data_IF_759521198743
#
_entry.id   IF_759521198743
#
_cell.length_a   1.000
_cell.length_b   1.000
_cell.length_c   1.000
_cell.angle_alpha   90.00
_cell.angle_beta   90.00
_cell.angle_gamma   90.00
#
_symmetry.space_group_name_H-M   'P 1'
#
loop_
_entity.id
_entity.type
_entity.pdbx_description
1 polymer ?
#
# COMPACT_ATOMS: atom_id res chain seq x y z
N UNK A 1 -2.41 -6.21 -26.22
CA UNK A 1 -3.49 -6.07 -24.82
C UNK A 1 -5.01 -5.76 -24.82
N UNK A 2 -5.81 -6.30 -24.18
CA UNK A 2 -7.46 -6.29 -24.14
C UNK A 2 -8.13 -5.03 -24.33
N UNK A 3 -9.01 -4.71 -25.57
CA UNK A 3 -9.06 -3.14 -26.17
C UNK A 3 -9.99 -2.60 -24.38
N UNK A 4 -10.23 -3.55 -23.83
CA UNK A 4 -10.64 -2.29 -22.34
C UNK A 4 -9.77 -1.71 -21.52
N UNK A 5 -8.66 -2.36 -21.30
CA UNK A 5 -7.60 -1.85 -20.95
C UNK A 5 -7.17 -0.28 -21.79
N UNK A 6 -6.97 -0.41 -22.62
CA UNK A 6 -6.70 0.82 -23.40
C UNK A 6 -7.43 2.07 -23.20
N UNK A 7 -9.11 1.89 -23.14
CA UNK A 7 -9.75 2.28 -22.54
C UNK A 7 -9.79 3.00 -21.32
N UNK A 8 -9.23 2.04 -20.25
CA UNK A 8 -9.23 2.67 -19.15
C UNK A 8 -7.93 3.87 -19.18
N UNK A 9 -7.44 3.31 -20.16
CA UNK A 9 -5.96 4.34 -19.45
C UNK A 9 -5.72 5.79 -20.25
N UNK A 10 -6.76 5.58 -21.00
CA UNK A 10 -6.96 7.09 -22.26
C UNK A 10 -8.12 7.66 -21.36
N UNK A 11 -9.42 6.99 -20.57
CA UNK A 11 -9.50 7.39 -19.43
C UNK A 11 -9.21 8.46 -18.14
N UNK A 12 -8.09 7.63 -17.40
CA UNK A 12 -7.10 8.21 -16.37
C UNK A 12 -6.50 9.24 -17.04
N UNK A 13 -6.23 9.97 -18.56
CA UNK A 13 -5.82 10.66 -18.45
C UNK A 13 -6.31 11.97 -18.05
N UNK A 14 -7.65 11.87 -18.25
CA UNK A 14 -8.98 12.72 -18.16
C UNK A 14 -8.95 12.86 -16.12
N UNK A 15 -7.96 12.48 -15.81
CA UNK A 15 -9.16 12.79 -14.40
C UNK A 15 -8.06 13.35 -13.74
N UNK A 16 -8.70 14.27 -12.74
CA UNK A 16 -7.84 15.10 -12.21
C UNK A 16 -7.29 14.53 -10.81
N UNK A 17 -7.57 13.41 -10.43
CA UNK A 17 -7.23 12.89 -9.08
C UNK A 17 -6.44 11.60 -9.09
N UNK A 18 -5.89 11.65 -10.82
CA UNK A 18 -4.75 10.57 -11.07
C UNK A 18 -3.34 11.90 -11.47
N UNK A 19 -2.11 10.99 -10.93
CA UNK A 19 -0.76 11.70 -11.28
C UNK A 19 -0.24 10.32 -12.20
N UNK A 20 0.36 10.48 -13.00
CA UNK A 20 0.90 9.89 -13.50
C UNK A 20 2.66 9.60 -14.39
N UNK A 21 3.62 9.07 -13.16
CA UNK A 21 4.69 9.05 -13.75
C UNK A 21 5.65 8.07 -14.17
N UNK A 22 6.17 8.30 -15.15
CA UNK A 22 7.22 7.19 -16.07
C UNK A 22 8.35 7.14 -15.69
N UNK A 23 9.19 5.88 -14.86
CA UNK A 23 10.56 5.90 -14.45
C UNK A 23 11.42 6.86 -15.19
N UNK A 24 11.47 6.99 -16.55
CA UNK A 24 12.02 7.53 -17.76
C UNK A 24 12.18 8.86 -17.34
N UNK A 25 10.85 9.66 -16.73
CA UNK A 25 11.08 10.98 -17.00
C UNK A 25 11.03 11.67 -15.96
N UNK A 26 11.66 10.90 -14.73
CA UNK A 26 11.94 11.56 -13.34
C UNK A 26 13.43 12.04 -12.83
N UNK A 27 14.47 11.75 -13.56
CA UNK A 27 15.74 12.04 -13.69
C UNK A 27 15.77 13.61 -14.60
N UNK A 28 14.94 13.97 -15.01
CA UNK A 28 14.89 15.06 -16.08
C UNK A 28 14.26 16.10 -15.78
N UNK A 29 13.21 15.75 -14.99
CA UNK A 29 11.59 16.71 -14.17
C UNK A 29 11.25 16.28 -12.90
N UNK A 30 11.93 17.39 -12.10
CA UNK A 30 10.90 17.23 -10.61
C UNK A 30 9.65 17.39 -10.78
N UNK A 31 8.93 16.44 -9.43
CA UNK A 31 7.83 16.04 -9.21
C UNK A 31 7.03 17.63 -8.99
N UNK A 32 6.63 18.03 -9.35
CA UNK A 32 5.90 19.30 -9.41
C UNK A 32 5.35 19.36 -7.83
N UNK A 33 4.26 18.06 -7.42
CA UNK A 33 3.86 18.05 -6.21
C UNK A 33 4.42 17.74 -5.01
N UNK A 34 5.74 17.54 -5.12
CA UNK A 34 6.69 17.11 -4.16
C UNK A 34 6.89 18.29 -3.20
N UNK A 35 6.33 18.81 -1.83
CA UNK A 35 6.14 19.07 -0.85
C UNK A 35 4.89 19.89 -1.06
N UNK A 36 4.19 19.86 -1.84
CA UNK A 36 2.89 20.42 -2.52
C UNK A 36 2.04 20.19 -2.32
N UNK A 37 1.53 18.80 -2.25
CA UNK A 37 0.06 18.05 -2.03
C UNK A 37 -0.83 18.92 -1.48
N UNK A 38 -0.59 18.96 0.13
CA UNK A 38 -1.69 19.81 0.71
C UNK A 38 -2.18 21.03 0.44
N UNK A 39 -1.27 22.12 -0.79
CA UNK A 39 -1.53 23.35 -0.52
C UNK A 39 -1.96 23.17 -2.50
N UNK A 40 -1.36 22.75 -3.17
CA UNK A 40 -1.60 22.48 -4.96
C UNK A 40 -2.71 21.16 -5.05
N UNK A 41 -2.78 20.23 -4.39
CA UNK A 41 -3.61 19.27 -4.79
C UNK A 41 -4.93 19.08 -4.15
N UNK A 42 -4.82 19.45 -2.78
CA UNK A 42 -5.62 19.43 -1.85
C UNK A 42 -6.25 20.36 -1.67
N UNK A 43 -5.54 21.30 -1.07
CA UNK A 43 -5.96 22.81 -0.55
C UNK A 43 -6.35 22.70 0.60
N UNK A 44 -5.93 22.47 1.04
CA UNK A 44 -5.63 21.74 2.78
C UNK A 44 -4.34 21.31 3.41
N UNK A 45 -5.07 21.44 4.75
CA UNK A 45 -3.33 21.04 5.44
C UNK A 45 -3.11 19.90 6.04
N UNK A 46 -4.15 19.16 5.47
CA UNK A 46 -4.85 17.82 6.85
C UNK A 46 -2.88 16.84 6.81
N UNK A 47 -3.01 15.56 7.30
CA UNK A 47 -2.33 14.69 7.20
C UNK A 47 -2.10 14.26 6.12
N UNK A 48 -1.40 13.98 5.89
CA UNK A 48 -0.88 12.80 4.10
C UNK A 48 -0.88 11.43 4.51
N UNK A 49 -1.87 10.53 3.89
CA UNK A 49 -1.92 9.06 4.83
C UNK A 49 -1.16 8.18 3.13
N UNK A 50 -0.92 7.19 2.75
CA UNK A 50 -0.26 6.70 1.68
C UNK A 50 -0.92 5.57 1.59
N UNK A 51 -1.53 4.54 0.65
CA UNK A 51 -1.25 3.00 0.56
C UNK A 51 -0.71 2.37 -0.65
N UNK A 52 0.49 1.88 -0.20
CA UNK A 52 1.30 1.78 -1.62
C UNK A 52 0.83 0.53 -1.60
N UNK A 53 0.97 -0.05 -3.13
CA UNK A 53 0.25 -1.73 -3.96
C UNK A 53 -1.31 -1.16 -3.87
N UNK A 54 -2.04 -0.01 -4.26
CA UNK A 54 -3.38 0.26 -3.95
C UNK A 54 -4.03 -0.63 -5.04
N UNK A 55 -3.61 -1.13 -5.45
CA UNK A 55 -4.22 -2.35 -6.78
C UNK A 55 -5.95 -1.23 -7.16
N UNK A 56 -7.24 -1.68 -6.32
CA UNK A 56 -7.99 -1.30 -6.85
C UNK A 56 -8.83 0.32 -6.44
N UNK A 57 -7.90 0.38 -5.54
CA UNK A 57 -7.95 1.98 -4.81
C UNK A 57 -8.65 1.76 -3.66
N UNK A 58 -9.32 0.41 -3.34
CA UNK A 58 -10.17 0.21 -2.44
C UNK A 58 -10.73 1.00 -0.89
N UNK A 59 -8.98 0.16 -0.35
CA UNK A 59 -8.79 0.60 0.75
C UNK A 59 -8.89 2.24 1.14
N UNK A 60 -7.99 3.23 0.03
CA UNK A 60 -7.60 4.56 -0.02
C UNK A 60 -8.71 4.65 0.03
N UNK A 61 -10.16 4.71 -1.32
CA UNK A 61 -11.31 5.09 -1.09
C UNK A 61 -12.25 4.76 0.11
N UNK A 62 -11.99 3.56 0.64
CA UNK A 62 -12.92 3.72 1.54
C UNK A 62 -12.58 4.13 3.38
N UNK A 63 -10.76 4.94 3.30
CA UNK A 63 -10.42 5.86 4.22
C UNK A 63 -10.61 6.88 4.03
N UNK A 64 -11.13 7.52 2.91
CA UNK A 64 -10.88 8.56 2.62
C UNK A 64 -12.99 8.98 2.52
N UNK A 65 -13.51 7.69 2.72
CA UNK A 65 -14.81 8.41 2.91
C UNK A 65 -15.48 8.51 4.60
N UNK A 66 -14.52 7.45 5.58
CA UNK A 66 -14.44 7.66 6.61
C UNK A 66 -13.87 8.81 7.41
N UNK A 67 -12.71 9.18 6.86
CA UNK A 67 -12.05 10.63 7.52
C UNK A 67 -12.15 11.88 6.24
N UNK A 68 -12.70 12.45 6.46
CA UNK A 68 -12.94 13.80 5.46
C UNK A 68 -11.95 14.92 5.85
N UNK A 69 -10.91 14.99 7.19
CA UNK A 69 -10.09 15.50 7.64
C UNK A 69 -8.72 15.06 7.61
N UNK A 70 -8.53 13.96 6.58
CA UNK A 70 -7.15 13.40 6.29
C UNK A 70 -7.54 13.08 4.61
N UNK A 71 -5.96 13.37 4.30
CA UNK A 71 -5.98 12.96 2.71
C UNK A 71 -5.22 11.64 2.29
N UNK A 72 -5.65 10.90 1.38
CA UNK A 72 -5.42 9.99 1.25
C UNK A 72 -4.33 10.03 -0.22
N UNK A 73 -3.52 8.93 -0.73
CA UNK A 73 -2.97 8.75 -2.19
C UNK A 73 -2.87 7.14 -2.21
N UNK A 74 -3.47 6.75 -3.13
CA UNK A 74 -3.21 5.85 -3.57
C UNK A 74 -2.19 5.50 -4.46
N UNK A 75 -0.57 4.02 -4.48
CA UNK A 75 0.35 4.53 -5.04
C UNK A 75 0.32 3.24 -5.96
N UNK A 76 -0.03 2.68 -6.67
CA UNK A 76 0.57 1.56 -7.61
C UNK A 76 0.84 2.06 -9.47
N UNK A 77 1.58 0.68 -9.89
CA UNK A 77 2.00 0.75 -11.12
C UNK A 77 1.34 -0.12 -12.31
N UNK A 78 0.28 -0.96 -11.39
CA UNK A 78 -1.08 -1.14 -12.60
C UNK A 78 -2.29 0.13 -12.49
N UNK A 79 -1.97 0.82 -13.20
CA UNK A 79 -3.06 2.09 -13.48
C UNK A 79 -4.17 1.39 -13.88
N UNK A 80 -4.63 0.33 -14.87
CA UNK A 80 -5.82 -0.50 -14.96
C UNK A 80 -6.34 -0.74 -13.86
N UNK A 81 -5.84 -1.11 -12.27
CA UNK A 81 -6.65 -1.60 -11.47
C UNK A 81 -7.01 -0.13 -10.92
N UNK A 82 -5.86 0.63 -11.04
CA UNK A 82 -6.03 1.92 -9.80
C UNK A 82 -7.08 2.59 -10.77
N UNK A 83 -7.62 2.89 -11.94
CA UNK A 83 -8.59 3.21 -12.66
C UNK A 83 -10.08 3.49 -12.10
N UNK A 84 -10.26 1.88 -10.87
CA UNK A 84 -11.77 1.88 -10.64
C UNK A 84 -11.79 2.63 -9.54
N UNK A 85 -10.78 2.61 -8.56
CA UNK A 85 -10.77 3.55 -7.19
C UNK A 85 -10.62 5.16 -7.98
N UNK A 86 -10.09 5.50 -8.51
CA UNK A 86 -9.77 6.99 -9.06
C UNK A 86 -11.56 7.33 -9.88
N UNK A 87 -11.68 6.30 -10.48
CA UNK A 87 -13.66 6.77 -10.82
C UNK A 87 -14.26 6.60 -9.70
N UNK A 88 -14.51 6.05 -9.05
CA UNK A 88 -15.23 5.91 -8.08
C UNK A 88 -15.36 7.23 -7.13
N UNK A 89 -14.08 7.58 -6.68
CA UNK A 89 -13.79 8.49 -5.71
C UNK A 89 -14.12 10.16 -6.72
N UNK A 90 -13.94 9.56 -7.91
CA UNK A 90 -14.65 10.95 -8.51
C UNK A 90 -16.41 11.08 -8.69
N UNK A 91 -16.96 9.82 -8.77
CA UNK A 91 -18.20 9.38 -9.24
C UNK A 91 -18.92 10.23 -7.77
N UNK A 92 -17.92 9.76 -6.62
CA UNK A 92 -18.62 10.16 -4.94
C UNK A 92 -18.10 11.53 -4.85
N UNK A 93 -17.45 12.18 -5.41
CA UNK A 93 -16.99 13.48 -4.97
C UNK A 93 -16.22 13.74 -4.40
N UNK A 94 -15.37 12.53 -3.92
CA UNK A 94 -14.13 12.72 -3.10
C UNK A 94 -13.48 13.60 -3.13
N UNK A 95 -12.68 14.78 -2.48
CA UNK A 95 -11.69 16.12 -2.45
C UNK A 95 -10.61 15.21 -1.95
N UNK A 96 -10.64 14.68 -1.02
CA UNK A 96 -9.61 14.10 0.03
C UNK A 96 -8.78 12.65 -0.63
N UNK A 97 -8.52 12.40 -1.96
CA UNK A 97 -8.16 11.25 -2.20
C UNK A 97 -7.63 11.54 -3.52
N UNK A 98 -6.41 11.09 -3.60
CA UNK A 98 -5.40 10.84 -5.61
C UNK A 98 -5.11 9.71 -5.22
N UNK A 99 -4.34 9.77 -6.72
CA UNK A 99 -3.79 7.81 -7.26
C UNK A 99 -2.74 8.77 -7.61
N UNK A 100 -1.27 8.09 -7.24
CA UNK A 100 -0.04 8.25 -8.38
C UNK A 100 -0.08 6.62 -8.65
N UNK A 101 0.51 6.74 -10.16
CA UNK A 101 0.95 5.75 -10.74
C UNK A 101 2.38 5.96 -11.45
N UNK A 102 3.51 5.35 -10.49
CA UNK A 102 4.59 4.88 -10.19
C UNK A 102 5.13 3.68 -9.54
N UNK A 103 6.48 3.33 -9.77
CA UNK A 103 7.10 2.11 -9.12
C UNK A 103 7.16 3.09 -7.66
N UNK A 104 6.92 1.70 -6.81
CA UNK A 104 7.24 2.34 -5.51
C UNK A 104 8.52 2.40 -5.06
N UNK A 105 9.21 1.36 -5.62
CA UNK A 105 10.72 1.85 -5.47
C UNK A 105 11.54 2.94 -5.46
N UNK A 106 10.95 4.15 -6.07
CA UNK A 106 11.12 5.20 -6.25
C UNK A 106 10.16 6.47 -5.62
N UNK A 107 9.58 6.10 -4.44
CA UNK A 107 8.77 7.15 -4.11
C UNK A 107 9.06 7.35 -3.41
N UNK A 108 9.81 7.76 -2.60
CA UNK A 108 11.09 9.00 -1.95
C UNK A 108 11.07 10.46 -2.78
N UNK A 109 10.73 10.24 -4.46
CA UNK A 109 10.95 11.21 -5.06
C UNK A 109 9.90 12.05 -5.43
N UNK A 110 8.60 11.17 -5.03
CA UNK A 110 7.15 12.15 -4.73
C UNK A 110 6.84 13.19 -3.46
N UNK A 111 7.25 12.71 -2.39
CA UNK A 111 7.50 13.36 -1.27
C UNK A 111 8.28 14.20 -0.78
N UNK A 112 7.93 15.61 0.20
CA UNK A 112 9.34 15.70 0.48
C UNK A 112 9.55 15.25 2.36
N UNK A 113 10.23 15.72 2.74
CA UNK A 113 10.61 15.01 4.03
C UNK A 113 9.11 15.51 4.96
N UNK A 114 9.36 14.57 6.00
CA UNK A 114 7.80 14.86 6.97
C UNK A 114 6.65 15.26 5.94
N UNK A 115 6.31 14.95 4.70
CA UNK A 115 5.12 15.07 4.54
C UNK A 115 4.31 14.43 4.81
N UNK A 116 4.45 13.24 4.60
CA UNK A 116 3.79 11.96 4.97
C UNK A 116 3.27 11.32 6.51
N UNK A 117 2.44 11.11 7.03
CA UNK A 117 1.73 10.80 8.01
C UNK A 117 2.09 9.15 8.79
N UNK A 118 1.08 8.76 7.91
CA UNK A 118 1.35 7.09 7.83
C UNK A 118 1.11 6.36 6.51
N UNK A 119 1.94 4.71 6.55
CA UNK A 119 1.71 4.07 5.49
C UNK A 119 1.01 2.66 5.35
N UNK A 120 0.12 2.74 4.72
CA UNK A 120 -0.95 1.13 4.65
C UNK A 120 -0.51 0.45 3.65
N UNK A 121 0.26 -0.83 3.63
CA UNK A 121 0.70 -1.87 3.13
C UNK A 121 -0.46 -2.92 3.18
N UNK A 122 -1.54 -3.02 2.08
CA UNK A 122 -2.51 -3.61 1.89
C UNK A 122 -2.52 -4.85 1.04
N UNK A 123 -2.78 -5.88 1.11
CA UNK A 123 -2.47 -7.20 0.28
C UNK A 123 -1.06 -7.17 -0.80
N UNK A 124 -0.07 -6.71 -0.02
CA UNK A 124 1.08 -6.44 -0.75
C UNK A 124 2.05 -7.74 -1.12
N UNK A 125 2.35 -7.92 -2.57
CA UNK A 125 3.13 -9.09 -2.76
C UNK A 125 3.99 -9.56 -1.77
N UNK A 126 4.31 -10.65 -0.81
CA UNK A 126 5.34 -11.35 0.00
C UNK A 126 7.05 -11.42 -0.27
N UNK A 127 6.77 -11.19 -1.96
CA UNK A 127 8.11 -10.87 -2.51
C UNK A 127 8.73 -12.59 -1.73
N UNK A 128 8.73 -13.67 -1.58
CA UNK A 128 9.11 -14.53 -0.86
C UNK A 128 10.24 -14.96 -1.28
N UNK A 129 11.11 -14.73 -2.57
CA UNK A 129 12.42 -14.98 -2.56
C UNK A 129 13.50 -13.48 -3.01
N UNK A 130 12.73 -12.66 -2.67
CA UNK A 130 13.60 -11.18 -2.81
C UNK A 130 13.50 -10.52 -1.34
N UNK A 131 14.01 -10.53 -0.50
CA UNK A 131 13.84 -9.54 0.70
C UNK A 131 13.44 -7.80 0.31
N UNK A 132 14.73 -7.31 -0.20
CA UNK A 132 15.00 -6.28 -0.78
C UNK A 132 13.67 -5.64 -1.71
N UNK A 133 12.87 -6.53 -2.12
CA UNK A 133 11.47 -5.98 -2.67
C UNK A 133 10.81 -6.05 -1.76
N UNK A 134 10.41 -6.67 -0.75
CA UNK A 134 9.52 -6.44 0.24
C UNK A 134 9.34 -5.16 0.87
N UNK A 135 8.28 -4.24 0.70
CA UNK A 135 7.32 -3.05 0.96
C UNK A 135 7.81 -2.95 2.41
N UNK A 136 7.64 -3.76 3.20
CA UNK A 136 7.87 -4.25 5.14
C UNK A 136 9.77 -4.35 5.15
N UNK A 137 10.51 -4.23 4.29
CA UNK A 137 12.08 -4.54 4.40
C UNK A 137 12.87 -3.57 4.72
N UNK A 138 13.78 -3.36 5.84
CA UNK A 138 14.61 -2.79 6.17
C UNK A 138 14.39 -1.72 4.74
N UNK A 139 15.45 -2.22 3.55
CA UNK A 139 15.33 -1.02 2.20
C UNK A 139 14.32 -0.33 2.06
N UNK A 140 13.38 -0.83 2.35
CA UNK A 140 12.04 0.07 2.23
C UNK A 140 11.66 0.84 3.20
N UNK A 141 11.88 0.42 4.48
CA UNK A 141 12.15 1.12 5.43
C UNK A 141 13.05 2.73 5.68
N UNK A 142 13.86 2.25 5.44
CA UNK A 142 14.94 3.23 5.16
C UNK A 142 14.24 4.51 4.31
N UNK A 143 13.92 3.83 3.18
CA UNK A 143 13.20 4.86 1.98
C UNK A 143 12.18 5.13 2.42
N UNK A 144 11.17 5.11 3.55
CA UNK A 144 10.26 5.46 4.03
C UNK A 144 10.69 6.86 4.82
N UNK A 145 11.80 6.39 5.66
CA UNK A 145 11.98 7.51 6.10
C UNK A 145 12.70 8.83 5.77
N UNK A 146 13.03 9.09 4.12
CA UNK A 146 13.17 10.06 3.72
C UNK A 146 11.78 11.05 3.57
N UNK A 147 10.71 10.21 3.68
CA UNK A 147 9.42 11.75 3.33
C UNK A 147 8.31 11.13 4.79
N UNK A 148 8.37 10.18 5.60
CA UNK A 148 7.64 10.00 6.55
C UNK A 148 7.78 10.86 7.65
N UNK A 149 6.85 10.87 8.55
CA UNK A 149 7.49 11.73 9.90
C UNK A 149 8.03 11.13 10.91
N UNK A 150 8.90 11.46 11.59
CA UNK A 150 9.19 11.02 12.75
C UNK A 150 8.31 9.97 13.57
N UNK A 151 9.16 8.63 13.12
CA UNK A 151 7.65 7.77 14.25
C UNK A 151 6.17 7.88 13.47
N UNK A 152 6.33 8.32 12.32
CA UNK A 152 4.86 7.75 11.67
C UNK A 152 4.41 6.55 11.27
N UNK A 153 3.46 6.47 11.48
CA UNK A 153 2.82 4.86 11.63
C UNK A 153 3.02 3.54 10.35
N UNK A 154 3.55 2.67 10.33
CA UNK A 154 3.28 1.42 9.28
C UNK A 154 2.30 0.63 9.56
N UNK A 155 1.52 0.02 8.39
CA UNK A 155 0.21 -0.62 8.78
C UNK A 155 0.65 -1.46 7.82
N UNK A 156 0.51 -2.67 7.78
CA UNK A 156 0.29 -3.64 7.34
C UNK A 156 -0.94 -4.98 7.64
N UNK A 157 -1.40 -5.14 6.58
CA UNK A 157 -2.31 -6.00 6.57
C UNK A 157 -2.47 -6.88 5.61
N UNK A 158 -2.27 -7.77 5.71
CA UNK A 158 -2.01 -9.78 5.08
C UNK A 158 -2.53 -10.94 5.13
N UNK A 159 -2.58 -11.84 4.18
CA UNK A 159 -2.94 -12.55 3.91
C UNK A 159 -2.01 -13.53 4.38
N UNK A 160 -0.54 -13.26 3.61
CA UNK A 160 0.61 -14.08 3.94
C UNK A 160 0.85 -14.48 5.13
N UNK A 161 1.25 -15.36 5.83
CA UNK A 161 2.14 -15.67 6.96
C UNK A 161 3.23 -15.51 6.27
N UNK A 162 3.76 -15.58 5.88
CA UNK A 162 5.59 -15.27 5.06
C UNK A 162 5.78 -13.93 5.53
N UNK A 163 4.73 -12.99 4.85
CA UNK A 163 5.03 -11.58 4.98
C UNK A 163 4.89 -11.32 6.56
N UNK A 164 3.96 -11.70 7.01
CA UNK A 164 3.49 -11.60 8.63
C UNK A 164 4.64 -11.92 9.50
N UNK A 165 5.15 -12.98 9.20
CA UNK A 165 6.19 -13.55 9.82
C UNK A 165 7.39 -12.96 9.97
N UNK A 166 7.68 -12.47 8.58
CA UNK A 166 8.91 -11.62 8.03
C UNK A 166 9.39 -10.17 8.52
N UNK A 167 7.91 -9.71 8.65
CA UNK A 167 8.01 -8.32 9.24
C UNK A 167 7.65 -8.44 10.70
N UNK A 168 7.28 -9.59 11.41
CA UNK A 168 7.65 -9.76 12.81
C UNK A 168 8.91 -9.44 13.23
N UNK A 169 9.78 -10.29 12.81
CA UNK A 169 11.23 -10.63 13.31
C UNK A 169 11.94 -9.20 12.59
N UNK A 170 11.20 -8.84 11.53
CA UNK A 170 12.19 -7.22 11.06
C UNK A 170 11.83 -6.30 12.39
N UNK A 171 10.67 -6.11 13.22
CA UNK A 171 10.23 -5.31 13.55
C UNK A 171 11.10 -5.56 15.06
N UNK A 172 10.96 -6.79 15.63
CA UNK A 172 11.44 -6.98 16.72
C UNK A 172 13.13 -6.87 16.72
N UNK A 173 13.74 -7.65 15.22
CA UNK A 173 15.48 -7.05 15.14
C UNK A 173 15.80 -5.51 15.91
N UNK A 174 14.80 -4.92 15.09
CA UNK A 174 15.09 -3.44 14.90
C UNK A 174 14.48 -2.92 16.31
N UNK A 175 13.81 -3.58 16.98
CA UNK A 175 13.13 -2.93 18.37
C UNK A 175 12.07 -1.97 18.21
N UNK A 176 11.56 -1.71 16.93
CA UNK A 176 10.37 -0.88 16.58
C UNK A 176 9.29 -1.19 17.26
N UNK A 177 8.48 -0.15 17.75
CA UNK A 177 7.57 -0.25 18.70
C UNK A 177 6.07 -0.74 17.72
N UNK A 178 5.85 -1.97 18.63
CA UNK A 178 4.33 -2.10 17.72
C UNK A 178 3.68 -1.77 18.40
N UNK A 179 2.42 -1.00 17.68
CA UNK A 179 1.11 -0.87 18.54
C UNK A 179 -0.22 -1.85 18.90
N UNK A 180 0.23 -2.34 17.85
CA UNK A 180 -0.99 -3.71 17.87
C UNK A 180 -0.32 -4.41 16.54
N UNK A 181 -0.79 -5.69 16.83
CA UNK A 181 -0.14 -7.12 16.25
C UNK A 181 -1.74 -7.90 16.40
N UNK A 182 -1.99 -8.80 15.57
CA UNK A 182 -2.97 -9.88 15.45
C UNK A 182 -2.94 -11.22 14.40
N UNK A 183 -2.70 -12.15 15.32
CA UNK A 183 -2.59 -13.07 13.61
C UNK A 183 -4.09 -13.39 13.03
N UNK A 184 -4.92 -13.14 13.57
CA UNK A 184 -6.25 -13.23 12.99
C UNK A 184 -7.40 -11.91 13.21
N UNK A 185 -7.64 -11.25 12.24
CA UNK A 185 -7.52 -9.87 12.53
C UNK A 185 -9.21 -9.99 13.01
N UNK A 186 -10.47 -10.78 12.09
CA UNK A 186 -11.38 -10.87 12.36
C UNK A 186 -12.29 -11.47 13.66
N UNK A 187 -11.25 -11.70 14.46
CA UNK A 187 -11.53 -12.83 15.49
C UNK A 187 -10.81 -12.18 16.61
N UNK A 188 -9.93 -10.85 16.38
CA UNK A 188 -9.50 -10.30 17.62
C UNK A 188 -10.08 -9.73 18.25
N UNK A 189 -10.32 -9.64 19.96
CA UNK A 189 -11.37 -9.02 20.33
C UNK A 189 -10.15 -8.27 21.09
N UNK A 190 -11.21 -7.40 21.75
CA UNK A 190 -10.28 -5.86 22.03
C UNK A 190 -10.17 -4.50 21.38
N UNK A 191 -10.40 -4.62 20.31
CA UNK A 191 -10.52 -3.66 19.19
C UNK A 191 -11.75 -2.38 19.55
N UNK A 192 -11.18 -1.32 19.63
CA UNK A 192 -12.13 0.08 19.73
C UNK A 192 -12.96 0.14 18.37
N UNK A 193 -13.92 0.36 18.48
CA UNK A 193 -15.12 0.40 17.48
C UNK A 193 -14.66 1.09 16.21
N UNK A 194 -13.60 2.21 16.33
CA UNK A 194 -12.71 2.60 15.29
C UNK A 194 -12.00 2.45 14.59
N UNK A 195 -11.07 1.47 15.21
CA UNK A 195 -9.85 0.40 14.52
C UNK A 195 -10.88 -0.53 13.69
N UNK A 196 -11.94 -1.47 14.51
CA UNK A 196 -12.26 -2.43 13.82
C UNK A 196 -13.02 -2.04 12.11
N UNK A 197 -14.11 -0.84 12.66
CA UNK A 197 -14.43 -0.07 11.24
C UNK A 197 -12.85 0.21 10.14
N UNK A 198 -12.02 0.79 10.40
CA UNK A 198 -11.15 1.14 9.70
C UNK A 198 -10.46 -0.54 9.39
N UNK A 199 -10.22 -1.96 9.74
CA UNK A 199 -9.62 -2.40 9.66
C UNK A 199 -11.17 -3.26 8.79
N UNK A 200 -12.31 -3.31 8.97
CA UNK A 200 -13.31 -3.60 8.29
C UNK A 200 -13.72 -3.29 6.95
N UNK A 201 -12.63 -2.48 6.06
CA UNK A 201 -12.56 -2.05 5.21
C UNK A 201 -12.10 -3.14 4.19
N UNK A 202 -12.90 -3.99 3.16
CA UNK A 202 -12.43 -5.31 2.46
C UNK A 202 -12.13 -4.76 1.15
N UNK A 203 -10.71 -5.69 0.48
CA UNK A 203 -10.58 -5.39 -0.46
C UNK A 203 -10.88 -6.70 -1.33
N UNK A 204 -10.97 -6.38 -2.69
CA UNK A 204 -11.31 -7.39 -3.44
C UNK A 204 -10.62 -8.87 -3.36
N UNK A 205 -9.24 -8.46 -3.28
CA UNK A 205 -8.53 -9.63 -3.10
C UNK A 205 -8.74 -10.14 -1.37
N UNK A 206 -8.86 -9.62 -0.71
CA UNK A 206 -9.34 -9.44 1.24
C UNK A 206 -10.33 -10.62 1.26
N UNK A 207 -10.81 -10.57 0.18
CA UNK A 207 -12.47 -11.20 0.31
C UNK A 207 -12.78 -12.89 -0.35
N UNK A 208 -11.93 -12.65 -1.44
CA UNK A 208 -10.76 -14.02 -1.74
C UNK A 208 -10.10 -14.96 -0.96
N UNK A 209 -9.46 -14.26 -0.28
CA UNK A 209 -8.55 -15.04 0.50
C UNK A 209 -9.22 -15.52 2.35
N UNK A 210 -10.46 -14.69 2.63
CA UNK A 210 -11.28 -15.17 3.29
C UNK A 210 -12.45 -16.04 3.52
N UNK A 211 -12.88 -16.34 2.11
CA UNK A 211 -13.87 -17.13 1.69
C UNK A 211 -12.95 -18.46 1.07
N UNK A 212 -11.51 -18.45 1.30
CA UNK A 212 -10.76 -19.62 1.24
C UNK A 212 -10.24 -20.10 2.61
N UNK A 213 -10.98 -19.92 3.60
CA UNK A 213 -10.69 -19.80 5.44
C UNK A 213 -9.14 -19.13 5.46
N UNK A 214 -8.27 -18.30 4.77
CA UNK A 214 -7.62 -17.61 5.13
C UNK A 214 -7.61 -16.64 6.40
N UNK A 215 -7.02 -17.28 7.51
CA UNK A 215 -6.69 -15.62 8.41
C UNK A 215 -5.92 -14.72 8.03
N UNK A 216 -6.48 -13.11 8.30
CA UNK A 216 -6.10 -12.07 8.06
C UNK A 216 -5.38 -11.28 8.87
N UNK A 217 -3.92 -11.46 8.65
CA UNK A 217 -3.24 -10.93 10.00
C UNK A 217 -2.67 -9.36 9.67
N UNK A 218 -2.66 -8.51 10.58
CA UNK A 218 -2.81 -7.28 10.87
C UNK A 218 -1.44 -6.93 11.47
N UNK A 219 -0.68 -5.90 11.48
CA UNK A 219 0.31 -4.90 12.58
C UNK A 219 0.52 -3.73 12.14
N UNK A 220 0.49 -2.99 13.23
CA UNK A 220 0.97 -1.77 13.09
C UNK A 220 2.09 -1.23 14.06
N UNK A 221 3.10 -0.69 13.22
CA UNK A 221 4.26 -0.30 14.38
C UNK A 221 4.76 1.24 13.87
N UNK A 222 5.54 1.93 15.07
CA UNK A 222 6.20 2.97 14.86
C UNK A 222 7.30 2.78 13.64
N UNK A 223 7.90 3.94 13.14
CA UNK A 223 8.86 4.23 12.41
C UNK A 223 9.83 5.26 12.50
N UNK A 224 11.11 5.39 13.21
CA UNK A 224 11.58 6.03 13.71
C UNK A 224 12.95 6.76 12.97
N UNK A 225 12.89 7.81 13.10
CA UNK A 225 14.18 8.11 11.89
C UNK A 225 15.54 7.85 12.29
N UNK A 226 15.93 7.51 13.54
CA UNK A 226 17.16 7.36 13.92
C UNK A 226 17.20 5.48 13.90
N UNK A 227 18.14 5.46 14.39
CA UNK A 227 19.21 3.38 14.57
C UNK A 227 18.98 3.02 13.17
N UNK A 228 19.98 2.63 13.11
CA UNK A 228 20.48 1.83 11.64
C UNK A 228 19.79 0.20 11.64
N UNK A 229 19.02 0.44 10.80
CA UNK A 229 17.97 -0.67 10.48
C UNK A 229 18.77 -2.01 9.60
N UNK A 230 18.75 -3.13 10.79
CA UNK A 230 18.95 -4.49 10.21
C UNK A 230 18.11 -5.57 9.75
N UNK A 231 18.27 -6.15 8.85
CA UNK A 231 17.66 -6.79 8.20
C UNK A 231 17.66 -8.26 8.67
N UNK A 232 16.48 -8.97 9.47
CA UNK A 232 16.72 -10.42 10.23
C UNK A 232 17.08 -11.50 8.88
N UNK A 233 17.77 -12.28 9.86
CA UNK A 233 18.27 -13.36 8.82
C UNK A 233 17.64 -14.87 9.84
N UNK A 234 16.35 -15.14 9.43
CA UNK A 234 16.00 -16.00 9.86
C UNK A 234 15.60 -17.03 8.34
N UNK A 235 15.35 -17.80 8.65
CA UNK A 235 14.30 -18.59 7.87
C UNK A 235 13.02 -18.79 8.03
N UNK A 236 12.16 -18.69 6.98
CA UNK A 236 10.59 -18.83 7.14
C UNK A 236 9.97 -19.76 5.91
N UNK A 237 8.97 -20.80 6.49
CA UNK A 237 8.51 -21.27 5.64
C UNK A 237 7.37 -20.58 4.38
N UNK A 238 7.21 -21.07 3.54
CA UNK A 238 7.26 -20.25 2.46
C UNK A 238 5.23 -20.18 2.07
N UNK A 239 4.27 -19.36 1.58
CA UNK A 239 3.18 -19.40 1.52
C UNK A 239 2.82 -20.51 0.12
N UNK A 240 2.16 -21.69 0.70
CA UNK A 240 2.34 -22.57 -0.54
C UNK A 240 0.91 -22.55 -1.42
N UNK A 241 0.24 -21.77 -1.14
CA UNK A 241 -1.11 -21.18 -1.62
C UNK A 241 -1.06 -20.38 -2.84
N UNK A 242 -0.18 -19.67 -2.39
CA UNK A 242 -0.09 -18.83 -3.52
C UNK A 242 0.71 -18.90 -5.17
N UNK A 243 1.25 -20.31 -4.45
CA UNK A 243 1.65 -21.07 -6.05
C UNK A 243 1.03 -21.58 -6.83
N UNK A 244 0.09 -22.19 -6.23
CA UNK A 244 -1.09 -22.48 -6.84
C UNK A 244 -1.73 -21.90 -8.24
N UNK A 245 -1.64 -20.58 -8.16
CA UNK A 245 -2.50 -19.88 -8.86
C UNK A 245 -1.38 -19.01 -10.34
N UNK A 246 0.20 -20.03 -10.29
CA UNK A 246 0.82 -19.56 -11.17
C UNK A 246 0.90 -20.51 -11.84
N UNK A 247 0.68 -21.90 -11.89
CA UNK A 247 0.62 -23.29 -12.28
C UNK A 247 -0.48 -23.45 -13.53
N UNK A 248 -1.56 -22.90 -12.67
CA UNK A 248 -2.82 -22.76 -13.70
C UNK A 248 -2.99 -21.51 -14.93
N UNK A 249 -2.05 -21.07 -14.34
CA UNK A 249 -2.17 -20.27 -15.82
C UNK A 249 -1.15 -20.29 -17.05
N UNK A 250 -0.08 -21.10 -16.78
CA UNK A 250 0.45 -22.01 -17.78
C UNK A 250 -0.03 -22.81 -18.54
N UNK A 251 -0.65 -23.86 -17.74
CA UNK A 251 -1.28 -24.90 -18.38
C UNK A 251 -2.88 -24.51 -19.34
N UNK A 252 -3.26 -23.26 -19.86
CA UNK A 252 -3.78 -22.87 -20.26
C UNK A 252 -3.47 -21.85 -21.61
N UNK A 253 -2.37 -22.09 -21.48
CA UNK A 253 -1.33 -21.33 -22.82
C UNK A 253 -0.79 -22.33 -23.90
N UNK A 254 -1.18 -23.31 -23.08
CA UNK A 254 -0.11 -24.45 -24.20
C UNK A 254 -1.16 -25.71 -24.76
N UNK A 255 -2.23 -25.45 -24.65
CA UNK A 255 -3.43 -25.75 -25.28
C UNK A 255 -4.18 -25.17 -26.50
N UNK A 256 -3.08 -24.46 -27.60
CA UNK A 256 -3.83 -24.34 -28.89
C UNK A 256 -3.16 -24.18 -29.91
#
# INVERSE_FOLDING_TARGET
>A
MGKGKLAKFAEMETFKNVFQYQYSVIDDVPFEMKGHWREQYFGNDNPIVLELGCGKGEYAVGLARMFPNINFIGVDIKGARMWTGAKMAIEEGLTNVAFLRTNIEIIDRFFAPNEVQEIWLTFSDPQMKNARKRLTSTYFMERYRHFLTDRGLIHLKTDSNFLFTYTTYMVERNQLRVLLRTEDLYHTEGLDEATREILGIHTYYENQWIERGLNIRYMKFELPHEGELTEPDVEIPLDEYRSYHRTKRSSKDTAK
#
